data_IF_338759586529
#
_entry.id   IF_338759586529
#
_cell.length_a   1.000
_cell.length_b   1.000
_cell.length_c   1.000
_cell.angle_alpha   90.00
_cell.angle_beta   90.00
_cell.angle_gamma   90.00
#
_symmetry.space_group_name_H-M   'P 1'
#
loop_
_entity.id
_entity.type
_entity.pdbx_description
1 polymer ?
#
# COMPACT_ATOMS: atom_id res chain seq x y z
N UNK A 1 -28.91 0.87 -15.61
CA UNK A 1 -28.71 0.12 -14.00
C UNK A 1 -27.13 0.60 -13.98
N UNK A 2 -27.00 1.32 -13.74
CA UNK A 2 -25.37 1.80 -13.88
C UNK A 2 -24.80 1.89 -12.62
N UNK A 3 -24.57 0.50 -12.16
CA UNK A 3 -23.77 0.27 -10.76
C UNK A 3 -22.05 0.65 -11.09
N UNK A 4 -21.55 1.50 -10.86
CA UNK A 4 -20.13 1.54 -11.06
C UNK A 4 -19.61 2.30 -9.59
N UNK A 5 -20.44 1.66 -8.22
CA UNK A 5 -19.26 2.36 -7.34
C UNK A 5 -18.40 0.78 -7.26
N UNK A 6 -17.47 1.34 -8.26
CA UNK A 6 -16.03 0.92 -8.28
C UNK A 6 -15.46 1.67 -7.14
N UNK A 7 -15.42 1.65 -5.81
CA UNK A 7 -14.89 1.83 -5.15
C UNK A 7 -13.06 1.36 -5.09
N UNK A 8 -12.58 2.01 -5.98
CA UNK A 8 -11.31 1.77 -7.26
C UNK A 8 -10.10 1.58 -5.72
N UNK A 9 -10.08 0.29 -4.89
CA UNK A 9 -8.66 0.15 -4.38
C UNK A 9 -7.51 0.23 -4.95
N UNK A 10 -7.05 1.58 -4.55
CA UNK A 10 -5.53 2.51 -5.39
C UNK A 10 -4.52 1.60 -4.79
N UNK A 11 -4.13 0.90 -4.77
CA UNK A 11 -2.77 -0.27 -4.66
C UNK A 11 -1.49 0.36 -5.64
N UNK A 12 -0.52 0.53 -5.02
CA UNK A 12 0.55 1.47 -5.02
C UNK A 12 1.77 -0.04 -4.70
N UNK A 13 2.87 0.18 -6.01
CA UNK A 13 4.02 -0.56 -6.27
C UNK A 13 4.86 0.55 -5.49
N UNK A 14 5.74 -0.85 -4.78
CA UNK A 14 7.48 -0.08 -4.17
C UNK A 14 8.11 0.78 -5.85
N UNK A 15 8.42 1.98 -4.98
CA UNK A 15 9.44 2.77 -6.00
C UNK A 15 8.56 3.65 -6.78
N UNK A 16 7.08 3.72 -6.46
CA UNK A 16 6.16 4.57 -7.06
C UNK A 16 6.34 5.89 -6.35
N UNK A 17 5.36 6.96 -7.17
CA UNK A 17 5.50 8.27 -6.27
C UNK A 17 4.43 8.05 -5.54
N UNK A 18 4.06 8.47 -3.86
CA UNK A 18 2.75 8.30 -2.82
C UNK A 18 2.20 9.61 -4.28
N UNK A 19 0.69 9.66 -4.30
CA UNK A 19 0.04 10.59 -4.98
C UNK A 19 -0.30 11.82 -4.00
N UNK A 20 -0.50 11.02 -2.40
CA UNK A 20 -1.25 12.17 -1.42
C UNK A 20 -1.18 11.83 -0.40
N UNK A 21 -0.47 12.57 0.98
CA UNK A 21 -0.78 12.36 1.94
C UNK A 21 -1.38 11.35 2.88
N UNK A 22 -1.23 10.32 3.79
CA UNK A 22 -1.97 9.67 4.40
C UNK A 22 -1.49 8.53 5.07
N UNK A 23 -1.94 7.99 5.59
CA UNK A 23 -1.61 6.08 6.39
C UNK A 23 -1.83 5.21 4.55
N UNK A 24 -0.71 4.22 4.71
CA UNK A 24 -0.88 3.43 3.64
C UNK A 24 -0.72 1.91 4.59
N UNK A 25 -1.18 1.00 4.23
CA UNK A 25 -0.85 0.07 4.56
C UNK A 25 -0.79 -1.10 3.49
N UNK A 26 0.37 -1.87 3.81
CA UNK A 26 1.04 -2.73 3.17
C UNK A 26 0.40 -4.33 2.76
N UNK A 27 0.36 -4.26 1.46
CA UNK A 27 -1.18 -5.54 0.96
C UNK A 27 -0.69 -6.90 1.91
N UNK A 28 0.90 -7.36 1.72
CA UNK A 28 1.38 -8.82 2.21
C UNK A 28 1.21 -8.92 3.70
N UNK A 29 1.66 -7.91 4.16
CA UNK A 29 1.30 -7.70 5.80
C UNK A 29 0.65 -7.16 6.56
N UNK A 30 -0.17 -6.27 6.16
CA UNK A 30 -0.78 -5.23 6.80
C UNK A 30 -0.19 -3.95 7.43
N UNK A 31 1.01 -4.04 7.31
CA UNK A 31 1.60 -3.17 7.77
C UNK A 31 1.44 -1.55 7.70
N UNK A 32 0.99 -0.81 8.51
CA UNK A 32 0.59 0.39 8.23
C UNK A 32 2.17 1.96 8.29
N UNK A 33 1.95 2.78 7.47
CA UNK A 33 2.91 3.97 7.51
C UNK A 33 2.33 4.91 6.70
N UNK A 34 2.75 6.45 7.80
CA UNK A 34 2.33 7.43 7.31
C UNK A 34 3.71 7.49 6.06
N UNK A 35 2.96 7.63 4.78
CA UNK A 35 3.84 8.66 3.72
C UNK A 35 2.95 9.95 3.52
N UNK A 36 4.18 10.50 3.04
CA UNK A 36 3.90 12.25 2.13
C UNK A 36 4.06 12.27 0.52
N UNK A 37 3.20 12.85 0.05
CA UNK A 37 3.08 13.45 -1.15
C UNK A 37 4.23 13.62 -1.78
N UNK A 38 4.86 13.26 -2.83
CA UNK A 38 6.07 13.12 -3.67
C UNK A 38 7.37 11.80 -3.12
N UNK A 39 7.07 11.63 -2.08
CA UNK A 39 7.83 10.21 -1.69
C UNK A 39 7.73 8.71 -2.16
N UNK A 40 8.37 7.86 -2.24
CA UNK A 40 8.61 6.63 -2.92
C UNK A 40 8.01 6.17 -2.09
N UNK A 41 7.09 4.83 -2.34
CA UNK A 41 6.86 3.22 -1.42
C UNK A 41 7.51 2.89 -1.31
N UNK A 42 8.13 2.44 -0.24
CA UNK A 42 9.55 1.76 0.37
C UNK A 42 9.18 0.53 0.15
N UNK A 43 10.13 -0.50 0.19
CA UNK A 43 9.96 -1.91 0.96
C UNK A 43 9.54 -2.14 1.73
N UNK A 44 8.75 -2.95 2.45
CA UNK A 44 7.55 -3.21 4.49
C UNK A 44 9.01 -3.68 4.48
N UNK A 45 9.77 -3.25 5.43
CA UNK A 45 10.55 -3.33 6.24
C UNK A 45 9.98 -5.08 7.61
N UNK A 46 8.47 -4.70 7.69
CA UNK A 46 7.54 -6.08 8.52
C UNK A 46 7.42 -7.27 7.46
N UNK A 47 7.23 -7.33 6.52
CA UNK A 47 7.77 -8.18 4.95
C UNK A 47 8.87 -8.57 5.50
N UNK A 48 10.13 -7.71 5.32
CA UNK A 48 11.30 -8.42 5.39
C UNK A 48 11.42 -9.28 6.61
N UNK A 49 11.88 -8.47 7.77
CA UNK A 49 11.69 -9.02 9.22
C UNK A 49 10.68 -10.03 9.65
N UNK A 50 9.31 -10.36 9.25
CA UNK A 50 8.39 -11.10 9.18
C UNK A 50 8.39 -12.05 8.54
N UNK A 51 9.36 -13.34 8.81
CA UNK A 51 9.63 -14.69 7.81
C UNK A 51 9.79 -14.84 6.70
N UNK A 52 10.95 -14.10 5.79
CA UNK A 52 10.59 -14.44 4.27
C UNK A 52 10.00 -14.97 3.57
N UNK A 53 8.85 -15.69 4.19
CA UNK A 53 7.50 -16.74 3.46
C UNK A 53 7.12 -15.57 2.55
N UNK A 54 6.38 -14.56 3.31
CA UNK A 54 5.85 -13.31 2.46
C UNK A 54 6.39 -12.47 1.89
N UNK A 55 7.92 -12.39 1.60
CA UNK A 55 8.28 -11.40 0.75
C UNK A 55 8.51 -12.03 -0.67
N UNK A 56 7.76 -12.05 -1.27
CA UNK A 56 7.41 -12.03 -3.09
C UNK A 56 8.68 -10.60 -3.25
N UNK A 57 9.26 -10.50 -3.56
CA UNK A 57 9.88 -9.71 -4.96
C UNK A 57 8.80 -9.53 -5.93
N UNK A 58 8.41 -7.94 -6.00
CA UNK A 58 7.56 -7.84 -6.98
C UNK A 58 6.35 -7.73 -6.71
N UNK A 59 5.38 -8.55 -5.52
CA UNK A 59 4.30 -8.52 -4.84
C UNK A 59 4.43 -7.12 -3.60
N UNK A 60 4.92 -6.46 -3.43
CA UNK A 60 5.42 -4.86 -2.74
C UNK A 60 4.24 -4.09 -2.94
N UNK A 61 2.80 -4.29 -2.41
CA UNK A 61 1.81 -3.19 -2.51
C UNK A 61 1.35 -2.33 -1.50
N UNK A 62 1.41 -1.38 -1.79
CA UNK A 62 0.61 -0.41 -0.62
C UNK A 62 -0.57 0.02 -0.97
N UNK A 63 -1.68 0.11 0.10
CA UNK A 63 -3.29 0.48 -0.22
C UNK A 63 -3.25 1.82 0.32
N UNK A 64 -4.04 2.86 0.20
CA UNK A 64 -4.03 3.66 0.66
C UNK A 64 -5.31 3.26 1.82
N UNK A 65 -4.80 3.64 2.98
CA UNK A 65 -6.23 3.48 3.84
C UNK A 65 -6.71 4.96 3.92
N UNK A 66 -8.52 4.86 3.36
CA UNK A 66 -9.22 5.94 3.63
C UNK A 66 -10.75 5.25 4.15
N UNK A 67 -10.60 6.76 5.33
CA UNK A 67 -11.55 5.30 6.81
C UNK A 67 -12.88 5.57 6.01
N UNK A 68 -13.03 4.29 5.66
CA UNK A 68 -14.34 3.88 5.51
C UNK A 68 -15.26 4.40 6.79
N UNK A 69 -15.82 5.06 7.11
CA UNK A 69 -17.11 5.26 8.39
C UNK A 69 -17.79 4.37 8.85
#
# INVERSE_FOLDING_TARGET
>A
MDYTDESEIETFKVGSTVPTDGFYICVPCGSKKYLKTGERFSSCLTCMGKEKRFFRRGLELWERITGSK
#
